data_IF_692884491566
#
_entry.id   IF_692884491566
#
_cell.length_a   1.000
_cell.length_b   1.000
_cell.length_c   1.000
_cell.angle_alpha   90.00
_cell.angle_beta   90.00
_cell.angle_gamma   90.00
#
_symmetry.space_group_name_H-M   'P 1'
#
loop_
_entity.id
_entity.type
_entity.pdbx_description
1 polymer ?
#
# COMPACT_ATOMS: atom_id res chain seq x y z
N UNK A 1 0.73 35.52 3.89
CA UNK A 1 1.31 34.03 3.32
C UNK A 1 1.20 32.47 4.15
N UNK A 2 0.53 31.98 3.17
CA UNK A 2 -0.37 31.18 3.98
C UNK A 2 0.95 29.47 3.26
N UNK A 3 1.51 29.29 4.71
CA UNK A 3 2.42 28.08 5.00
C UNK A 3 2.37 26.77 3.70
N UNK A 4 3.41 26.70 2.64
CA UNK A 4 3.29 25.11 1.95
C UNK A 4 3.07 24.32 2.96
N UNK A 5 3.99 24.35 3.88
CA UNK A 5 3.75 22.77 5.28
C UNK A 5 2.29 22.82 5.59
N UNK A 6 1.36 23.70 5.43
CA UNK A 6 0.22 22.80 6.39
C UNK A 6 -0.43 22.41 5.15
N UNK A 7 0.05 22.88 3.84
CA UNK A 7 -0.97 21.89 2.32
C UNK A 7 -0.44 20.48 2.41
N UNK A 8 0.86 20.39 2.72
CA UNK A 8 1.89 19.12 2.91
C UNK A 8 1.10 18.06 3.91
N UNK A 9 1.14 18.57 4.98
CA UNK A 9 1.03 17.62 6.30
C UNK A 9 -0.66 17.22 6.13
N UNK A 10 -1.78 18.18 5.70
CA UNK A 10 -3.19 17.49 4.91
C UNK A 10 -2.52 16.49 4.08
N UNK A 11 -2.28 16.66 3.22
CA UNK A 11 -2.14 15.32 1.89
C UNK A 11 -0.94 14.19 2.39
N UNK A 12 -0.27 14.49 3.61
CA UNK A 12 0.42 13.31 4.37
C UNK A 12 -0.52 12.57 5.07
N UNK A 13 -1.15 13.17 6.35
CA UNK A 13 -2.25 12.64 6.50
C UNK A 13 -3.68 11.84 6.01
N UNK A 14 -3.94 12.50 5.10
CA UNK A 14 -4.99 11.61 4.45
C UNK A 14 -4.81 10.71 3.42
N UNK A 15 -3.49 10.35 3.09
CA UNK A 15 -2.61 8.83 2.85
C UNK A 15 -2.22 7.83 3.95
N UNK A 16 -1.98 8.65 5.44
CA UNK A 16 -1.78 7.71 6.62
C UNK A 16 -2.60 6.85 6.55
N UNK A 17 -3.93 7.86 6.56
CA UNK A 17 -5.75 7.73 7.50
C UNK A 17 -5.92 7.20 6.21
N UNK A 18 -5.68 7.03 5.25
CA UNK A 18 -6.13 6.14 3.89
C UNK A 18 -5.88 4.43 3.83
N UNK A 19 -4.83 4.51 4.19
CA UNK A 19 -3.88 3.67 4.23
C UNK A 19 -3.90 2.31 5.67
N UNK A 20 -4.52 3.10 6.96
CA UNK A 20 -4.71 2.56 8.20
C UNK A 20 -6.26 1.79 8.00
N UNK A 21 -7.14 2.44 6.85
CA UNK A 21 -9.04 2.52 6.89
C UNK A 21 -8.57 1.38 5.99
N UNK A 22 -7.49 1.05 4.72
CA UNK A 22 -7.52 -0.01 4.06
C UNK A 22 -6.68 -1.05 4.32
N UNK A 23 -6.35 -1.37 5.64
CA UNK A 23 -5.20 -2.39 6.39
C UNK A 23 -3.87 -2.36 5.49
N UNK A 24 -3.40 -1.17 5.71
CA UNK A 24 -2.03 -1.03 4.64
C UNK A 24 -1.73 -1.52 2.88
N UNK A 25 -3.27 -0.77 2.64
CA UNK A 25 -3.63 -0.75 1.32
C UNK A 25 -3.51 0.11 0.68
N UNK A 26 -2.02 0.85 -0.09
CA UNK A 26 -2.34 2.24 -1.04
C UNK A 26 -3.46 1.97 -2.10
N UNK A 27 -3.53 3.09 -2.40
CA UNK A 27 -5.03 3.43 -3.46
C UNK A 27 -4.41 3.11 -5.16
N UNK A 28 -3.21 3.08 -4.83
CA UNK A 28 -2.72 2.58 -6.03
C UNK A 28 -2.32 0.96 -6.44
N UNK A 29 -2.66 -0.14 -4.87
CA UNK A 29 -3.02 -1.32 -4.61
C UNK A 29 -4.18 -1.81 -5.02
N UNK A 30 -5.04 -0.81 -4.61
CA UNK A 30 -6.91 -1.34 -4.68
C UNK A 30 -6.68 -1.02 -6.07
N UNK A 31 -6.42 -0.28 -6.67
CA UNK A 31 -6.81 -0.06 -8.44
C UNK A 31 -6.08 -1.12 -9.11
N UNK A 32 -4.67 -1.52 -8.84
CA UNK A 32 -3.98 -2.49 -9.36
C UNK A 32 -4.78 -3.81 -8.87
N UNK A 33 -4.54 -4.01 -7.93
CA UNK A 33 -5.60 -5.17 -7.51
C UNK A 33 -7.04 -5.46 -8.57
N UNK A 34 -7.51 -4.93 -8.33
CA UNK A 34 -8.95 -4.88 -9.39
C UNK A 34 -8.40 -4.93 -11.00
N UNK A 35 -7.62 -4.28 -11.48
CA UNK A 35 -6.76 -4.51 -13.11
C UNK A 35 -6.28 -5.81 -12.81
N UNK A 36 -5.44 -6.60 -12.05
CA UNK A 36 -5.25 -7.89 -12.01
C UNK A 36 -6.34 -8.78 -12.02
N UNK A 37 -7.18 -8.89 -11.59
CA UNK A 37 -8.44 -9.72 -11.75
C UNK A 37 -9.23 -9.94 -12.53
N UNK A 38 -9.08 -8.70 -13.51
CA UNK A 38 -9.63 -8.35 -15.10
C UNK A 38 -9.13 -8.65 -16.32
N UNK A 39 -7.45 -8.38 -15.46
CA UNK A 39 -6.92 -8.63 -17.04
C UNK A 39 -5.71 -9.91 -16.79
N UNK A 40 -5.67 -10.40 -15.76
CA UNK A 40 -4.92 -11.48 -15.36
C UNK A 40 -3.26 -10.60 -15.13
N UNK A 41 -2.63 -11.32 -14.49
CA UNK A 41 -0.58 -11.19 -14.38
C UNK A 41 -0.35 -11.02 -15.57
N UNK A 42 -0.80 -11.70 -16.62
CA UNK A 42 0.17 -11.31 -18.31
C UNK A 42 -0.20 -10.37 -18.86
N UNK A 43 -1.64 -10.00 -18.73
CA UNK A 43 -2.49 -8.59 -19.02
C UNK A 43 -1.74 -7.30 -18.39
N UNK A 44 -1.41 -7.28 -17.33
CA UNK A 44 -1.24 -6.54 -16.35
C UNK A 44 0.50 -6.54 -17.08
N UNK A 45 1.41 -7.31 -17.04
CA UNK A 45 3.08 -6.96 -17.68
C UNK A 45 2.78 -6.25 -18.80
N UNK A 46 1.94 -7.16 -20.19
CA UNK A 46 1.73 -6.30 -21.34
C UNK A 46 1.28 -4.52 -21.40
N UNK A 47 0.86 -4.23 -19.97
CA UNK A 47 0.15 -2.91 -20.06
C UNK A 47 1.51 -2.41 -19.68
N UNK A 48 2.24 -2.92 -19.35
CA UNK A 48 3.77 -1.71 -18.21
C UNK A 48 4.25 -2.82 -17.59
N UNK A 49 5.65 -3.51 -17.65
CA UNK A 49 6.25 -3.85 -16.75
C UNK A 49 6.87 -2.98 -15.54
N UNK A 50 6.75 -1.83 -15.49
CA UNK A 50 7.31 -0.42 -14.54
C UNK A 50 6.25 -0.62 -13.78
N UNK A 51 4.71 -0.92 -13.96
CA UNK A 51 3.68 -0.59 -13.23
C UNK A 51 3.47 -1.95 -12.31
N UNK A 52 4.13 -3.03 -12.97
CA UNK A 52 3.54 -4.65 -12.53
C UNK A 52 5.03 -4.58 -11.40
N UNK A 53 5.89 -4.05 -11.54
CA UNK A 53 6.99 -4.27 -10.60
C UNK A 53 6.91 -2.95 -9.13
N UNK A 54 6.43 -1.82 -9.34
CA UNK A 54 5.58 -1.41 -8.26
C UNK A 54 4.91 -1.79 -7.53
N UNK A 55 3.83 -2.97 -8.24
CA UNK A 55 2.60 -3.46 -7.84
C UNK A 55 3.16 -4.70 -6.63
N UNK A 56 4.41 -5.73 -7.44
CA UNK A 56 5.11 -6.50 -6.74
C UNK A 56 5.53 -5.96 -5.41
N UNK A 57 5.99 -4.91 -5.76
CA UNK A 57 7.22 -4.38 -4.69
C UNK A 57 6.36 -4.00 -3.69
N UNK A 58 5.28 -3.30 -3.81
CA UNK A 58 4.39 -2.80 -2.18
C UNK A 58 3.88 -4.26 -2.03
N UNK A 59 3.26 -5.00 -2.79
CA UNK A 59 2.60 -6.40 -2.38
C UNK A 59 4.14 -7.15 -1.30
N UNK A 60 5.31 -7.32 -1.74
CA UNK A 60 6.17 -7.63 -1.09
C UNK A 60 6.22 -6.74 0.12
N UNK A 61 6.46 -5.74 0.39
CA UNK A 61 6.85 -4.58 1.52
C UNK A 61 5.20 -5.00 2.54
N UNK A 62 4.59 -4.98 2.20
CA UNK A 62 3.28 -4.60 2.53
C UNK A 62 3.07 -6.47 3.59
N UNK A 63 3.54 -7.76 2.93
CA UNK A 63 3.70 -8.70 3.42
C UNK A 63 4.76 -9.01 4.81
N UNK A 64 5.82 -8.15 4.39
CA UNK A 64 7.12 -8.20 5.02
C UNK A 64 6.64 -7.59 6.02
N UNK A 65 6.08 -6.51 6.08
CA UNK A 65 5.22 -4.81 7.22
C UNK A 65 4.57 -6.13 8.13
N UNK A 66 3.76 -6.78 7.39
CA UNK A 66 2.31 -7.32 8.12
C UNK A 66 3.22 -8.50 9.00
N UNK A 67 4.52 -9.14 8.40
CA UNK A 67 4.92 -10.73 8.76
C UNK A 67 5.82 -10.06 9.90
N UNK A 68 6.42 -8.55 9.98
CA UNK A 68 6.80 -8.45 11.78
C UNK A 68 6.13 -7.77 12.08
N UNK A 69 4.94 -7.29 12.13
CA UNK A 69 3.80 -6.78 12.84
C UNK A 69 2.97 -7.77 13.71
N UNK A 70 2.81 -8.72 12.84
CA UNK A 70 2.12 -9.93 13.69
C UNK A 70 2.91 -10.53 15.08
N UNK A 71 4.37 -10.82 14.67
CA UNK A 71 4.50 -11.93 16.03
C UNK A 71 4.92 -10.50 16.68
N UNK A 72 5.10 -9.46 16.94
CA UNK A 72 5.34 -8.54 18.08
C UNK A 72 4.11 -8.05 18.41
N UNK A 73 2.60 -8.67 17.67
CA UNK A 73 1.45 -8.28 18.34
C UNK A 73 1.04 -9.57 19.41
N UNK A 74 1.33 -10.27 18.98
CA UNK A 74 1.37 -12.24 19.65
C UNK A 74 2.15 -12.05 20.65
N UNK A 75 3.60 -11.48 20.69
CA UNK A 75 4.47 -11.58 21.92
C UNK A 75 4.02 -10.48 22.89
N UNK A 76 3.16 -9.23 22.38
CA UNK A 76 2.42 -8.40 23.60
C UNK A 76 1.57 -8.99 23.97
N UNK A 77 0.62 -9.76 23.56
CA UNK A 77 -0.74 -10.53 23.46
C UNK A 77 -0.58 -11.24 24.69
N UNK A 78 0.75 -11.92 24.92
CA UNK A 78 1.27 -13.18 25.37
C UNK A 78 2.12 -13.06 26.83
N UNK A 79 2.30 -11.25 26.29
CA UNK A 79 2.73 -11.42 27.98
C UNK A 79 2.05 -10.14 28.93
#
# INVERSE_FOLDING_TARGET
MKKPALAFDRKVDGAISFFIQHYGKTKFMVAMSKKIQYLGIEGLWNKGPKAFIYFFLFYLIRDTILYIIIPIWVAKATS
#
